data_IF_324851639673
#
_entry.id   IF_324851639673
#
_cell.length_a   1.000
_cell.length_b   1.000
_cell.length_c   1.000
_cell.angle_alpha   90.00
_cell.angle_beta   90.00
_cell.angle_gamma   90.00
#
_symmetry.space_group_name_H-M   'P 1'
#
loop_
_entity.id
_entity.type
_entity.pdbx_description
1 polymer ?
#
# COMPACT_ATOMS: atom_id res chain seq x y z
N UNK A 1 -8.79 -12.29 -16.85
CA UNK A 1 -9.54 -11.38 -15.53
C UNK A 1 -10.76 -11.30 -15.46
N UNK A 2 -11.24 -11.71 -14.40
CA UNK A 2 -12.90 -11.39 -14.17
C UNK A 2 -12.74 -10.23 -13.92
N UNK A 3 -14.29 -9.51 -14.63
CA UNK A 3 -14.73 -7.81 -14.66
C UNK A 3 -15.03 -7.77 -13.38
N UNK A 4 -14.16 -6.59 -12.86
CA UNK A 4 -14.28 -5.92 -11.53
C UNK A 4 -15.35 -4.83 -11.75
N UNK A 5 -15.80 -4.48 -10.61
CA UNK A 5 -16.74 -3.28 -10.15
C UNK A 5 -15.90 -2.23 -9.58
N UNK A 6 -16.02 -0.62 -10.32
CA UNK A 6 -15.11 0.36 -9.30
C UNK A 6 -15.46 0.31 -7.71
N UNK A 7 -14.72 0.02 -6.84
CA UNK A 7 -14.40 0.34 -5.43
C UNK A 7 -14.48 1.56 -5.10
N UNK A 8 -15.42 2.12 -4.05
CA UNK A 8 -15.24 3.38 -3.40
C UNK A 8 -14.67 2.99 -2.27
N UNK A 9 -13.85 4.15 -2.31
CA UNK A 9 -12.84 4.03 -0.66
C UNK A 9 -13.29 5.37 0.16
N UNK A 10 -13.79 5.71 1.28
CA UNK A 10 -13.74 6.81 1.67
C UNK A 10 -12.24 6.55 2.93
N UNK A 11 -11.03 8.29 2.25
CA UNK A 11 -10.10 7.90 2.90
C UNK A 11 -9.81 9.20 4.14
N UNK A 12 -8.79 8.80 5.10
CA UNK A 12 -8.83 9.10 6.06
C UNK A 12 -7.45 9.39 6.70
N UNK A 13 -6.75 10.52 6.77
CA UNK A 13 -5.14 10.77 7.04
C UNK A 13 -5.40 9.90 8.81
N UNK A 14 -4.34 9.22 8.74
CA UNK A 14 -3.42 8.43 10.03
C UNK A 14 -2.09 8.43 10.41
N UNK A 15 -2.33 8.63 11.49
CA UNK A 15 -0.43 8.12 11.76
C UNK A 15 -0.55 6.24 11.72
N UNK A 16 0.31 5.84 11.01
CA UNK A 16 0.83 4.54 10.60
C UNK A 16 2.47 3.86 11.15
N UNK A 17 2.37 4.07 12.46
CA UNK A 17 3.61 3.71 13.39
C UNK A 17 4.79 4.86 12.97
N UNK A 18 4.16 6.05 13.16
CA UNK A 18 5.29 7.60 13.15
C UNK A 18 5.54 8.12 11.50
N UNK A 19 4.61 7.19 10.45
CA UNK A 19 4.47 7.82 9.45
C UNK A 19 2.88 8.57 9.08
N UNK A 20 2.71 9.77 8.43
CA UNK A 20 1.59 9.86 7.86
C UNK A 20 1.00 9.49 6.99
N UNK A 21 -0.59 8.61 7.17
CA UNK A 21 -0.64 8.62 5.35
C UNK A 21 -1.85 8.38 5.78
N UNK A 22 -2.43 8.32 3.90
CA UNK A 22 -4.24 8.27 3.83
C UNK A 22 -4.57 6.74 4.27
N UNK A 23 -5.29 5.89 4.54
CA UNK A 23 -5.78 5.09 5.01
C UNK A 23 -7.38 4.99 4.64
N UNK A 24 -7.89 3.63 3.90
CA UNK A 24 -9.02 3.72 4.37
C UNK A 24 -10.03 3.94 5.75
N UNK A 25 -11.25 4.76 5.95
CA UNK A 25 -12.20 4.88 7.17
C UNK A 25 -12.54 3.33 7.62
N UNK A 26 -13.24 3.06 6.76
CA UNK A 26 -13.56 1.25 6.95
C UNK A 26 -12.56 0.40 5.98
N UNK A 27 -12.21 -0.52 6.38
CA UNK A 27 -11.54 -1.94 5.56
C UNK A 27 -12.38 -2.37 5.17
N UNK A 28 -12.36 -2.42 3.70
CA UNK A 28 -13.22 -2.97 3.06
C UNK A 28 -12.62 -4.39 2.40
N UNK A 29 -13.75 -5.07 1.96
CA UNK A 29 -13.21 -6.92 1.76
C UNK A 29 -12.14 -6.90 0.16
N UNK A 30 -13.26 -5.90 -0.44
CA UNK A 30 -13.41 -5.73 -2.13
C UNK A 30 -11.53 -5.33 -2.41
N UNK A 31 -10.94 -4.61 -1.37
CA UNK A 31 -9.33 -3.82 -1.55
C UNK A 31 -8.53 -4.88 -1.18
N UNK A 32 -9.13 -5.92 0.02
CA UNK A 32 -7.86 -6.91 0.43
C UNK A 32 -8.39 -7.49 -1.03
N UNK A 33 -8.84 -8.35 -1.49
CA UNK A 33 -9.31 -9.56 -2.18
C UNK A 33 -8.49 -8.73 -3.22
N UNK A 34 -8.41 -7.59 -4.21
CA UNK A 34 -7.55 -6.96 -5.11
C UNK A 34 -6.40 -7.42 -4.99
N UNK A 35 -5.78 -6.76 -3.69
CA UNK A 35 -4.10 -6.71 -3.51
C UNK A 35 -4.13 -8.07 -3.49
N UNK A 36 -4.66 -9.16 -2.62
CA UNK A 36 -4.35 -10.93 -2.71
C UNK A 36 -4.15 -11.04 -3.76
N UNK A 37 -5.54 -10.70 -5.12
CA UNK A 37 -5.13 -11.04 -6.55
C UNK A 37 -4.17 -10.92 -7.55
N UNK A 38 -3.82 -9.47 -6.88
CA UNK A 38 -2.79 -9.32 -7.92
C UNK A 38 -1.13 -9.86 -7.10
N UNK A 39 -1.21 -9.98 -6.09
CA UNK A 39 0.04 -10.27 -5.43
C UNK A 39 0.17 -12.00 -5.94
N UNK A 40 -0.65 -13.01 -5.76
CA UNK A 40 -1.02 -14.00 -6.58
C UNK A 40 -0.72 -14.45 -8.13
N UNK A 41 -1.54 -13.31 -8.97
CA UNK A 41 -1.11 -13.22 -10.19
C UNK A 41 0.23 -12.94 -10.59
N UNK A 42 0.89 -12.03 -9.87
CA UNK A 42 2.24 -11.69 -10.41
C UNK A 42 3.46 -12.40 -9.69
N UNK A 43 2.84 -13.20 -8.62
CA UNK A 43 3.98 -13.86 -8.06
C UNK A 43 5.21 -14.46 -8.91
N UNK A 44 4.12 -15.18 -9.55
CA UNK A 44 5.26 -15.89 -10.71
C UNK A 44 6.58 -14.86 -11.54
N UNK A 45 6.19 -13.89 -11.63
CA UNK A 45 6.87 -12.78 -12.34
C UNK A 45 7.80 -12.03 -11.30
N UNK A 46 7.51 -12.25 -10.03
CA UNK A 46 8.83 -11.47 -9.47
C UNK A 46 9.78 -12.50 -8.99
N UNK A 47 11.02 -11.67 -8.76
CA UNK A 47 12.38 -12.00 -8.97
C UNK A 47 12.38 -12.31 -7.17
N UNK A 48 13.38 -13.53 -6.64
CA UNK A 48 13.38 -13.70 -5.56
C UNK A 48 14.21 -12.83 -4.59
N UNK A 49 13.59 -12.47 -3.71
CA UNK A 49 14.70 -11.81 -2.62
C UNK A 49 15.79 -12.12 -2.33
N UNK A 50 16.53 -11.65 -2.48
CA UNK A 50 18.04 -12.05 -1.76
C UNK A 50 18.28 -11.95 -0.37
N UNK A 51 19.12 -12.80 0.17
CA UNK A 51 19.04 -12.68 1.48
C UNK A 51 19.14 -11.58 2.56
N UNK A 52 20.40 -11.01 1.99
CA UNK A 52 20.52 -9.65 2.64
C UNK A 52 19.12 -8.69 2.59
N UNK A 53 18.25 -8.97 1.78
CA UNK A 53 16.77 -8.38 1.66
C UNK A 53 15.85 -8.90 2.78
N UNK A 54 15.69 -10.66 2.73
CA UNK A 54 15.04 -10.95 3.53
C UNK A 54 15.52 -10.78 5.40
N UNK A 55 17.05 -10.79 5.60
CA UNK A 55 17.36 -9.78 6.95
C UNK A 55 16.97 -9.06 7.42
N UNK A 56 17.15 -8.11 6.13
CA UNK A 56 16.62 -6.46 6.69
C UNK A 56 15.23 -6.51 6.87
N UNK A 57 14.24 -7.42 6.25
CA UNK A 57 12.64 -7.40 6.82
C UNK A 57 12.43 -8.03 8.26
N UNK A 58 13.63 -8.95 8.70
CA UNK A 58 13.44 -10.03 9.89
C UNK A 58 14.21 -8.78 10.78
N UNK A 59 14.85 -7.90 10.80
CA UNK A 59 15.41 -7.20 11.51
C UNK A 59 14.48 -6.21 12.15
N UNK A 60 13.39 -5.94 11.74
CA UNK A 60 12.00 -4.93 11.80
C UNK A 60 11.27 -5.64 12.82
N UNK A 61 11.71 -7.05 12.95
CA UNK A 61 10.66 -7.89 13.97
C UNK A 61 9.24 -7.71 13.70
N UNK A 62 9.61 -9.17 12.80
CA UNK A 62 7.78 -9.60 12.27
C UNK A 62 7.35 -10.53 13.07
N UNK A 63 5.85 -10.60 13.14
CA UNK A 63 5.34 -11.52 13.88
C UNK A 63 5.64 -13.26 13.04
N UNK A 64 4.80 -14.48 13.78
CA UNK A 64 5.12 -15.54 13.17
C UNK A 64 4.44 -15.49 11.95
N UNK A 65 3.12 -14.97 11.43
CA UNK A 65 1.95 -14.61 10.43
C UNK A 65 3.23 -13.78 8.99
N UNK A 66 3.68 -13.00 9.77
CA UNK A 66 4.47 -12.12 8.74
C UNK A 66 5.72 -12.86 8.08
N UNK A 67 6.11 -13.39 8.81
CA UNK A 67 7.23 -13.90 8.57
C UNK A 67 6.89 -15.36 7.74
N UNK A 68 5.83 -16.12 7.42
CA UNK A 68 5.34 -16.56 6.51
C UNK A 68 4.67 -16.31 5.40
N UNK A 69 4.18 -14.77 5.68
CA UNK A 69 4.29 -14.13 4.49
C UNK A 69 5.44 -13.69 3.35
N UNK A 70 6.30 -13.46 4.89
CA UNK A 70 7.93 -13.15 3.70
C UNK A 70 8.52 -14.11 3.02
N UNK A 71 8.18 -15.73 3.31
CA UNK A 71 8.99 -16.66 3.17
C UNK A 71 7.89 -17.18 1.56
N UNK A 72 6.76 -17.49 1.99
CA UNK A 72 6.03 -17.30 0.44
C UNK A 72 6.18 -16.47 -0.28
N UNK A 73 5.65 -15.35 -0.05
CA UNK A 73 5.18 -14.32 -1.34
C UNK A 73 6.87 -12.85 -1.13
N UNK A 74 7.84 -13.37 -0.60
CA UNK A 74 9.07 -12.23 -0.26
C UNK A 74 8.24 -10.95 0.20
N UNK A 75 7.34 -10.89 0.94
CA UNK A 75 7.06 -9.66 1.45
C UNK A 75 6.09 -10.29 2.42
N UNK A 76 6.31 -9.34 3.89
CA UNK A 76 5.49 -9.67 5.51
C UNK A 76 4.65 -8.90 5.20
N UNK A 77 4.16 -7.58 4.55
CA UNK A 77 2.94 -7.32 4.43
C UNK A 77 1.44 -7.27 3.91
N UNK A 78 1.57 -8.66 3.19
CA UNK A 78 0.73 -9.07 2.31
C UNK A 78 -0.83 -9.80 2.21
N UNK A 79 -1.40 -10.14 1.61
CA UNK A 79 -2.68 -11.00 2.27
C UNK A 79 -3.25 -10.58 3.71
N UNK A 80 -3.41 -11.10 4.78
CA UNK A 80 -4.07 -10.79 5.78
C UNK A 80 -3.52 -9.80 6.61
N UNK A 81 -2.38 -9.33 6.07
CA UNK A 81 -1.81 -8.67 6.77
C UNK A 81 -1.61 -7.26 5.59
N UNK A 82 -2.44 -7.65 4.96
CA UNK A 82 -2.26 -6.37 4.36
C UNK A 82 -3.12 -4.63 4.47
N UNK A 83 -2.80 -3.75 4.20
CA UNK A 83 -3.27 -2.69 4.88
C UNK A 83 -3.23 -1.09 3.66
N UNK A 84 -4.50 -1.20 2.89
CA UNK A 84 -4.47 -0.01 2.24
C UNK A 84 -4.04 1.06 2.64
N UNK A 85 -2.86 1.99 2.22
CA UNK A 85 -2.46 3.10 2.67
C UNK A 85 -1.90 3.92 1.63
N UNK A 86 -1.66 5.29 1.43
CA UNK A 86 -1.04 5.98 0.54
C UNK A 86 0.03 6.99 1.57
N UNK A 87 1.25 6.28 1.53
CA UNK A 87 2.73 7.06 2.68
C UNK A 87 2.41 8.73 2.10
N UNK A 88 2.13 9.75 2.95
CA UNK A 88 2.20 11.30 2.71
C UNK A 88 3.67 11.53 3.41
N UNK A 89 4.02 11.41 4.09
CA UNK A 89 5.03 11.66 4.49
C UNK A 89 6.59 10.60 5.44
N UNK A 90 8.13 10.98 5.01
CA UNK A 90 8.44 10.21 6.15
C UNK A 90 8.61 9.56 7.81
N UNK A 91 9.19 8.40 8.26
CA UNK A 91 8.89 8.78 9.56
C UNK A 91 9.49 9.77 10.66
N UNK A 92 8.73 10.26 11.00
CA UNK A 92 8.74 11.99 12.15
C UNK A 92 8.42 10.95 13.42
N UNK A 93 9.68 11.52 13.99
CA UNK A 93 10.12 10.86 15.39
C UNK A 93 9.35 11.74 17.00
N UNK A 94 9.06 12.76 15.98
CA UNK A 94 8.93 13.90 16.88
C UNK A 94 7.64 13.89 16.99
N UNK A 95 6.80 13.62 18.28
CA UNK A 95 5.32 14.01 18.05
C UNK A 95 4.62 14.95 18.02
N UNK A 96 5.25 16.20 18.65
CA UNK A 96 4.55 17.63 18.23
C UNK A 96 4.47 17.84 16.71
N UNK A 97 5.78 18.09 15.98
CA UNK A 97 5.91 17.85 14.56
C UNK A 97 4.89 16.76 13.84
N UNK A 98 5.01 15.90 14.47
CA UNK A 98 3.87 14.82 13.69
C UNK A 98 2.31 15.61 13.55
N UNK A 99 1.76 16.15 15.05
CA UNK A 99 0.87 16.55 14.60
C UNK A 99 0.51 17.36 14.42
N UNK A 100 1.65 18.71 14.06
CA UNK A 100 1.76 19.63 13.71
C UNK A 100 1.17 19.34 12.28
N UNK A 101 2.00 18.49 11.30
CA UNK A 101 1.54 18.08 10.20
C UNK A 101 0.34 17.41 9.81
N UNK A 102 0.05 16.56 10.74
CA UNK A 102 -1.46 16.00 10.90
C UNK A 102 -1.82 17.43 10.48
N UNK A 103 -2.10 18.11 11.27
CA UNK A 103 -3.57 19.35 10.90
C UNK A 103 -3.46 20.38 10.04
N UNK A 104 -2.10 20.40 9.47
CA UNK A 104 -1.90 21.05 8.09
C UNK A 104 -2.63 19.55 6.88
N UNK A 105 -2.22 18.41 7.12
CA UNK A 105 -3.05 17.57 6.20
C UNK A 105 -4.43 17.57 5.97
N UNK A 106 -5.26 17.83 7.23
CA UNK A 106 -6.39 17.84 7.50
C UNK A 106 -6.94 19.22 7.12
N UNK A 107 -6.40 20.22 7.08
CA UNK A 107 -6.72 21.65 6.60
C UNK A 107 -6.76 21.72 5.28
N UNK A 108 -5.82 21.40 5.27
CA UNK A 108 -5.28 21.37 3.26
C UNK A 108 -5.99 20.03 2.81
N UNK A 109 -6.08 18.96 3.24
CA UNK A 109 -7.01 17.87 2.52
C UNK A 109 -8.74 17.64 2.58
N UNK A 110 -9.19 18.60 3.46
CA UNK A 110 -10.28 18.95 3.63
C UNK A 110 -11.52 18.68 2.90
N UNK A 111 -11.30 19.13 1.49
CA UNK A 111 -12.12 19.13 0.45
C UNK A 111 -11.91 17.95 -0.46
N UNK A 112 -10.63 17.10 -0.12
CA UNK A 112 -10.42 16.04 -0.72
C UNK A 112 -10.80 14.84 -0.02
N UNK A 113 -10.45 14.93 0.90
CA UNK A 113 -11.05 13.42 1.90
C UNK A 113 -12.70 13.82 2.26
N UNK A 114 -13.37 14.57 1.49
CA UNK A 114 -14.81 14.80 1.89
C UNK A 114 -15.60 13.80 0.98
N UNK A 115 -14.53 13.48 -0.23
CA UNK A 115 -15.37 12.66 -1.06
C UNK A 115 -14.81 11.14 -1.55
N UNK A 116 -15.59 10.23 -1.80
CA UNK A 116 -15.05 8.58 -1.68
C UNK A 116 -13.97 8.64 -3.21
N UNK A 117 -13.09 7.89 -3.06
CA UNK A 117 -11.92 7.79 -4.01
C UNK A 117 -12.45 6.58 -4.85
N UNK A 118 -12.64 6.89 -5.94
CA UNK A 118 -12.84 5.39 -7.31
C UNK A 118 -12.04 4.65 -7.45
N UNK A 119 -11.39 3.77 -6.84
CA UNK A 119 -10.23 2.57 -7.41
C UNK A 119 -11.04 1.62 -8.31
N UNK A 120 -10.53 1.98 -9.70
CA UNK A 120 -11.43 1.73 -10.98
C UNK A 120 -10.40 0.80 -11.94
N UNK A 121 -9.03 0.79 -11.46
CA UNK A 121 -8.20 0.21 -12.24
C UNK A 121 -6.41 -0.23 -11.51
N UNK A 122 -5.94 -0.80 -12.34
CA UNK A 122 -4.34 -0.97 -11.44
C UNK A 122 -3.51 -0.50 -12.44
N UNK A 123 -2.68 -0.44 -12.10
CA UNK A 123 -1.68 -0.18 -13.02
C UNK A 123 -0.30 -0.72 -12.64
N UNK A 124 0.23 -1.20 -13.92
CA UNK A 124 1.67 -1.95 -13.92
C UNK A 124 2.98 -0.56 -14.01
N UNK A 125 3.86 -0.89 -13.34
CA UNK A 125 4.93 0.33 -13.33
C UNK A 125 6.35 -0.43 -13.39
N UNK A 126 7.12 -0.09 -13.85
CA UNK A 126 8.38 -0.75 -14.19
C UNK A 126 9.52 0.36 -13.79
N UNK A 127 10.69 -0.04 -12.96
CA UNK A 127 11.94 1.04 -12.76
C UNK A 127 13.06 -0.05 -13.41
N UNK A 128 14.07 0.85 -13.71
CA UNK A 128 15.05 0.35 -14.52
C UNK A 128 16.31 -0.19 -13.18
N UNK A 129 16.56 0.56 -12.34
CA UNK A 129 17.08 0.18 -11.16
C UNK A 129 16.40 0.58 -10.34
N UNK A 130 16.99 0.77 -8.91
CA UNK A 130 16.45 0.93 -7.52
C UNK A 130 16.54 2.91 -7.34
N UNK A 131 17.40 3.59 -8.50
CA UNK A 131 17.93 4.73 -8.58
C UNK A 131 16.82 6.19 -9.79
N UNK A 132 16.25 4.72 -10.65
CA UNK A 132 15.36 5.26 -11.60
C UNK A 132 14.41 5.76 -10.99
N UNK A 133 13.55 6.57 -11.73
CA UNK A 133 11.77 7.13 -11.72
C UNK A 133 11.55 5.62 -11.99
N UNK A 134 10.00 5.70 -11.43
CA UNK A 134 9.05 4.78 -12.23
C UNK A 134 8.01 5.51 -13.57
N UNK A 135 8.10 4.12 -14.61
CA UNK A 135 7.45 4.54 -15.74
C UNK A 135 6.23 4.01 -15.38
N UNK A 136 5.48 3.92 -16.19
CA UNK A 136 3.81 3.50 -16.14
C UNK A 136 3.85 3.09 -17.29
N UNK A 137 3.85 1.64 -17.74
CA UNK A 137 3.84 0.43 -18.62
C UNK A 137 2.12 0.56 -18.81
N UNK A 138 1.60 0.40 -17.96
CA UNK A 138 -0.17 0.10 -18.31
C UNK A 138 -1.21 0.40 -17.29
N UNK A 139 -2.37 0.95 -17.49
CA UNK A 139 -2.99 1.10 -16.33
C UNK A 139 -4.61 0.43 -17.31
N UNK A 140 -5.59 -0.64 -16.41
CA UNK A 140 -6.31 -1.52 -16.67
C UNK A 140 -7.16 -1.17 -16.03
N UNK A 141 -8.80 -0.74 -16.79
CA UNK A 141 -9.69 -0.26 -16.05
C UNK A 141 -10.57 -1.73 -15.89
N UNK A 142 -11.54 -1.44 -14.46
CA UNK A 142 -12.61 -2.57 -14.17
C UNK A 142 -13.42 -2.27 -14.93
N UNK A 143 -14.37 -3.46 -15.52
CA UNK A 143 -15.08 -4.00 -16.12
C UNK A 143 -15.01 -3.54 -17.63
N UNK A 144 -14.08 -3.65 -18.42
CA UNK A 144 -13.77 -3.75 -19.72
C UNK A 144 -13.34 -4.96 -19.97
#
# INVERSE_FOLDING_TARGET
AAARTPIQVQLVARDLSGFLALMQKESKAEMRELAADCVRHFDPMRALPGEAELEKRRAAGLSAQQEQMLQRWGYPYVMGEFRFHMTLSKRIKDDSERDALMQEILKHGAEALATPVAVDAISVFQQENRKAPFTRLGRFAFGS
#
